data_IF_250591497035
#
_entry.id   IF_250591497035
#
_cell.length_a   1.000
_cell.length_b   1.000
_cell.length_c   1.000
_cell.angle_alpha   90.00
_cell.angle_beta   90.00
_cell.angle_gamma   90.00
#
_symmetry.space_group_name_H-M   'P 1'
#
loop_
_entity.id
_entity.type
_entity.pdbx_description
1 polymer ?
#
# COMPACT_ATOMS: atom_id res chain seq x y z
N UNK A 1 15.94 24.69 7.39
CA UNK A 1 14.76 24.40 6.62
C UNK A 1 13.89 23.39 7.02
N UNK A 2 11.97 23.18 7.71
CA UNK A 2 11.14 22.06 6.92
C UNK A 2 11.04 22.45 6.21
N UNK A 3 10.43 21.42 4.90
CA UNK A 3 9.35 21.64 4.02
C UNK A 3 8.02 20.74 4.64
N UNK A 4 8.01 19.88 6.03
CA UNK A 4 7.22 19.11 6.06
C UNK A 4 5.61 20.55 6.31
N UNK A 5 5.12 20.29 5.65
CA UNK A 5 3.70 20.54 5.59
C UNK A 5 2.74 20.08 5.87
N UNK A 6 1.56 20.13 6.56
CA UNK A 6 0.21 19.69 6.90
C UNK A 6 -0.90 19.32 5.72
N UNK A 7 -1.41 18.04 5.15
CA UNK A 7 -2.25 17.78 4.30
C UNK A 7 -3.83 17.92 4.53
N UNK A 8 -3.70 18.17 5.75
CA UNK A 8 -5.16 17.71 6.57
C UNK A 8 -5.22 18.20 7.95
N UNK A 9 -6.69 19.41 8.30
CA UNK A 9 -6.55 19.69 8.92
C UNK A 9 -6.92 19.38 10.33
N UNK A 10 -5.88 19.75 11.63
CA UNK A 10 -5.08 19.69 12.80
C UNK A 10 -5.74 20.71 13.85
N UNK A 11 -5.79 20.26 15.13
CA UNK A 11 -5.60 21.39 16.14
C UNK A 11 -4.71 21.82 16.44
N UNK A 12 -4.33 23.23 16.86
CA UNK A 12 -3.34 23.77 17.38
C UNK A 12 -2.66 22.91 18.68
N UNK A 13 -1.50 22.43 18.45
CA UNK A 13 -0.95 21.80 19.47
C UNK A 13 -0.52 20.14 19.45
N UNK A 14 -1.74 20.00 18.56
CA UNK A 14 -2.02 18.46 17.82
C UNK A 14 -0.72 18.09 16.14
N UNK A 15 -0.11 17.01 16.53
CA UNK A 15 0.06 16.38 14.83
C UNK A 15 -0.87 16.16 14.19
N UNK A 16 -0.77 16.84 12.78
CA UNK A 16 -1.58 16.27 11.72
C UNK A 16 -1.30 15.17 11.38
N UNK A 17 -2.65 14.47 11.19
CA UNK A 17 -2.74 12.86 10.52
C UNK A 17 -2.10 12.60 9.71
N UNK A 18 -1.87 13.95 8.50
CA UNK A 18 -1.31 13.29 7.55
C UNK A 18 -0.17 14.81 7.33
N UNK A 19 1.08 14.60 6.45
CA UNK A 19 1.53 15.68 6.50
C UNK A 19 2.80 15.01 5.26
N UNK A 20 2.74 15.98 4.27
CA UNK A 20 3.75 15.51 3.15
C UNK A 20 5.49 16.19 3.55
N UNK A 21 6.33 15.69 3.11
CA UNK A 21 7.55 15.70 4.02
C UNK A 21 8.39 16.51 2.96
N UNK A 22 7.48 16.53 1.43
CA UNK A 22 8.01 17.63 0.43
C UNK A 22 6.43 18.27 -0.01
N UNK A 23 6.02 19.34 -0.22
CA UNK A 23 4.97 20.21 -0.47
C UNK A 23 4.52 20.13 -1.61
N UNK A 24 4.76 18.64 -2.62
CA UNK A 24 4.22 18.51 -3.58
C UNK A 24 3.09 17.67 -3.73
N UNK A 25 1.56 18.31 -4.20
CA UNK A 25 0.82 16.92 -4.65
C UNK A 25 0.57 17.44 -5.99
N UNK A 26 0.08 16.15 -6.49
CA UNK A 26 0.27 16.33 -7.94
C UNK A 26 -2.00 16.57 -8.47
N UNK A 27 -2.05 17.10 -9.56
CA UNK A 27 -3.11 17.74 -9.81
C UNK A 27 -3.94 15.74 -10.17
N UNK A 28 -5.75 16.06 -10.07
CA UNK A 28 -6.50 15.01 -9.91
C UNK A 28 -6.84 14.89 -11.33
N UNK A 29 -6.11 14.78 -12.73
CA UNK A 29 -5.82 14.63 -13.97
C UNK A 29 -4.99 13.44 -14.56
N UNK A 30 -6.05 12.84 -15.42
CA UNK A 30 -5.75 11.46 -16.23
C UNK A 30 -4.29 11.44 -16.69
N UNK A 31 -4.04 12.18 -16.90
CA UNK A 31 -2.58 12.64 -17.60
C UNK A 31 -1.31 12.62 -16.72
N UNK A 32 -1.79 12.92 -15.79
CA UNK A 32 -0.31 13.07 -14.37
C UNK A 32 -0.57 12.15 -13.45
N UNK A 33 -1.64 11.91 -12.92
CA UNK A 33 -1.84 11.44 -11.34
C UNK A 33 -2.36 9.92 -11.54
N UNK A 34 -1.65 8.74 -12.32
CA UNK A 34 -1.84 7.48 -12.01
C UNK A 34 -0.63 6.81 -11.46
N UNK A 35 -0.82 5.63 -11.38
CA UNK A 35 0.12 4.71 -10.54
C UNK A 35 1.56 4.80 -10.57
N UNK A 36 2.32 5.35 -11.29
CA UNK A 36 3.53 5.92 -11.48
C UNK A 36 3.68 7.38 -10.67
N UNK A 37 2.80 8.01 -11.10
CA UNK A 37 3.40 9.74 -10.37
C UNK A 37 2.72 9.46 -9.04
N UNK A 38 1.55 8.64 -8.77
CA UNK A 38 1.41 7.83 -6.67
C UNK A 38 2.69 7.28 -6.41
N UNK A 39 3.64 6.85 -6.83
CA UNK A 39 4.83 6.00 -6.57
C UNK A 39 5.73 7.13 -6.90
N UNK A 40 5.83 7.87 -7.67
CA UNK A 40 6.87 8.64 -7.51
C UNK A 40 7.01 9.79 -6.69
N UNK A 41 5.73 10.20 -6.42
CA UNK A 41 5.61 11.42 -5.51
C UNK A 41 5.53 10.98 -3.86
N UNK A 42 5.28 9.76 -3.65
CA UNK A 42 5.58 9.32 -2.79
C UNK A 42 6.62 9.16 -2.18
N UNK A 43 7.28 8.66 -2.99
CA UNK A 43 9.02 8.47 -3.10
C UNK A 43 9.64 9.81 -2.67
N UNK A 44 9.25 10.95 -3.21
CA UNK A 44 10.04 11.90 -2.97
C UNK A 44 9.70 12.90 -1.81
N UNK A 45 8.26 12.25 -1.07
CA UNK A 45 7.68 12.73 0.41
C UNK A 45 6.33 13.82 -0.18
N UNK A 46 6.15 14.07 -1.43
CA UNK A 46 4.98 14.30 -1.99
C UNK A 46 3.69 13.40 -1.44
N UNK A 47 2.30 13.66 -2.46
CA UNK A 47 1.48 13.14 -2.47
C UNK A 47 0.56 13.07 -3.66
N UNK A 48 0.25 12.22 -4.63
CA UNK A 48 -0.73 12.11 -5.76
C UNK A 48 -1.89 11.79 -4.90
N UNK A 49 -3.22 12.55 -6.05
CA UNK A 49 -4.45 12.22 -6.03
C UNK A 49 -4.55 11.41 -7.29
N UNK A 50 -5.04 9.96 -6.89
CA UNK A 50 -5.58 9.37 -8.28
C UNK A 50 -6.54 9.76 -8.71
N UNK A 51 -7.03 10.16 -10.20
CA UNK A 51 -7.56 10.72 -10.89
C UNK A 51 -9.36 9.54 -11.07
N UNK A 52 -10.23 10.43 -11.01
CA UNK A 52 -11.14 10.31 -11.00
C UNK A 52 -12.44 9.78 -12.04
N UNK A 53 -11.87 10.55 -13.32
CA UNK A 53 -12.28 10.38 -14.30
C UNK A 53 -12.07 9.04 -15.10
N UNK A 54 -12.87 7.70 -14.51
CA UNK A 54 -12.39 6.12 -14.65
C UNK A 54 -13.40 5.60 -13.89
N UNK A 55 -13.57 4.34 -14.67
CA UNK A 55 -14.40 3.51 -13.55
C UNK A 55 -14.25 3.48 -11.86
N UNK A 56 -14.96 2.62 -11.29
CA UNK A 56 -14.74 2.36 -10.17
C UNK A 56 -13.73 1.69 -9.25
N UNK A 57 -13.85 0.55 -10.01
CA UNK A 57 -13.03 -0.91 -9.97
C UNK A 57 -11.47 -0.40 -10.10
N UNK A 58 -11.26 0.59 -11.77
CA UNK A 58 -10.14 0.97 -12.38
C UNK A 58 -9.23 1.63 -11.32
N UNK A 59 -9.76 3.21 -10.50
CA UNK A 59 -9.43 3.52 -9.67
C UNK A 59 -9.13 2.98 -8.63
N UNK A 60 -9.57 2.26 -7.69
CA UNK A 60 -9.55 1.76 -6.71
C UNK A 60 -8.38 0.45 -6.95
N UNK A 61 -8.27 -0.03 -8.39
CA UNK A 61 -7.03 -0.99 -8.27
C UNK A 61 -5.77 -0.42 -8.14
N UNK A 62 -5.90 0.96 -9.15
CA UNK A 62 -4.67 2.01 -8.60
C UNK A 62 -3.90 2.59 -7.84
N UNK A 63 -5.19 1.82 -6.58
CA UNK A 63 -4.77 2.96 -5.38
C UNK A 63 -4.24 1.99 -4.67
N UNK A 64 -4.90 0.22 -4.68
CA UNK A 64 -3.92 -0.70 -4.74
C UNK A 64 -2.88 -1.31 -5.20
N UNK A 65 -2.41 -0.59 -6.07
CA UNK A 65 -0.84 -0.96 -6.71
C UNK A 65 0.07 0.47 -5.84
N UNK A 66 -0.41 1.44 -5.76
CA UNK A 66 0.36 2.39 -5.29
C UNK A 66 0.69 1.79 -3.34
N UNK A 67 -0.38 1.03 -2.78
CA UNK A 67 -0.38 1.08 -1.39
C UNK A 67 0.28 -0.19 -1.38
N UNK A 68 0.36 -1.08 -2.57
CA UNK A 68 1.00 -2.63 -2.64
C UNK A 68 2.72 -2.09 -3.36
N UNK A 69 3.06 -1.03 -3.38
CA UNK A 69 4.45 -0.38 -3.87
C UNK A 69 5.54 -0.69 -2.91
N UNK A 70 6.67 -1.22 -2.61
CA UNK A 70 7.22 -1.80 -1.49
C UNK A 70 7.99 -1.01 -0.97
N UNK A 71 7.90 -0.63 0.51
CA UNK A 71 8.49 0.16 1.41
C UNK A 71 8.95 -0.11 2.78
N UNK A 72 9.75 -1.29 2.12
CA UNK A 72 10.31 -2.37 3.69
C UNK A 72 9.43 -3.25 4.60
N UNK A 73 8.99 -3.32 5.11
CA UNK A 73 7.60 -4.45 5.01
C UNK A 73 7.12 -4.85 4.67
N UNK A 74 6.51 -5.46 3.58
CA UNK A 74 5.85 -6.14 2.66
C UNK A 74 4.85 -7.32 3.57
N UNK A 75 3.59 -7.27 3.35
CA UNK A 75 2.35 -8.54 3.59
C UNK A 75 2.13 -9.03 2.34
N UNK A 76 2.71 -10.37 2.79
CA UNK A 76 2.76 -10.81 1.64
C UNK A 76 1.66 -11.23 0.71
N UNK A 77 1.76 -11.04 -0.42
CA UNK A 77 0.33 -11.09 -1.28
C UNK A 77 0.24 -12.40 -1.67
N UNK A 78 1.36 -13.26 -2.29
CA UNK A 78 1.49 -14.58 -2.81
C UNK A 78 1.95 -15.80 -1.60
N UNK A 79 0.89 -16.04 -1.66
CA UNK A 79 0.81 -17.39 -0.02
C UNK A 79 0.07 -18.15 -0.72
N UNK A 80 0.54 -19.53 -0.62
CA UNK A 80 0.07 -20.61 -0.91
C UNK A 80 -0.15 -21.72 0.34
N UNK A 81 -0.71 -22.83 0.44
CA UNK A 81 -0.81 -23.65 1.54
C UNK A 81 -0.36 -25.16 1.12
N UNK A 82 0.25 -25.63 2.31
CA UNK A 82 1.44 -27.02 1.77
C UNK A 82 0.32 -27.57 1.06
N UNK A 83 1.09 -28.75 0.14
CA UNK A 83 -0.11 -29.49 -1.02
C UNK A 83 -0.56 -28.75 -2.03
N UNK A 84 -0.43 -27.65 -2.01
CA UNK A 84 -0.53 -26.56 -3.82
C UNK A 84 0.31 -27.57 -4.55
N UNK A 85 0.26 -27.41 -5.82
CA UNK A 85 1.16 -27.74 -6.97
C UNK A 85 1.97 -26.79 -7.66
N UNK A 86 2.80 -27.30 -7.90
CA UNK A 86 3.74 -26.36 -8.38
C UNK A 86 3.38 -25.62 -10.01
N UNK A 87 2.03 -26.03 -10.30
CA UNK A 87 2.12 -25.56 -11.61
C UNK A 87 1.16 -24.33 -11.05
N UNK A 88 0.31 -24.62 -9.87
CA UNK A 88 -0.81 -23.54 -8.93
C UNK A 88 0.27 -22.09 -8.38
N UNK A 89 1.18 -22.44 -8.35
CA UNK A 89 2.32 -21.69 -8.06
C UNK A 89 2.84 -20.67 -8.96
N UNK A 90 3.33 -21.26 -10.12
CA UNK A 90 3.52 -20.55 -11.06
C UNK A 90 2.66 -19.84 -11.67
N UNK A 91 1.32 -20.03 -11.76
CA UNK A 91 -0.18 -19.48 -12.11
C UNK A 91 0.40 -18.20 -11.36
N UNK A 92 0.35 -18.37 -9.87
CA UNK A 92 0.78 -17.20 -8.94
C UNK A 92 1.36 -16.40 -9.14
N UNK A 93 2.98 -16.67 -9.24
CA UNK A 93 3.65 -16.03 -9.79
C UNK A 93 3.71 -14.85 -11.04
N UNK A 94 2.98 -15.29 -11.92
CA UNK A 94 2.67 -15.09 -13.19
C UNK A 94 1.76 -13.97 -13.36
N UNK A 95 0.79 -14.03 -12.38
CA UNK A 95 -0.57 -13.15 -12.23
C UNK A 95 0.17 -12.10 -11.13
N UNK A 96 0.76 -12.73 -10.20
CA UNK A 96 1.54 -11.42 -9.00
C UNK A 96 2.55 -10.62 -9.55
N UNK A 97 3.82 -11.21 -10.25
CA UNK A 97 4.93 -10.78 -10.84
C UNK A 97 5.90 -10.76 -9.62
N UNK A 98 5.31 -11.59 -8.74
CA UNK A 98 6.25 -11.73 -7.14
C UNK A 98 6.97 -13.50 -7.26
N UNK A 99 8.38 -13.39 -7.73
CA UNK A 99 8.80 -14.51 -7.54
C UNK A 99 9.16 -15.06 -6.30
N UNK A 100 8.60 -14.31 -5.24
CA UNK A 100 8.58 -15.44 -3.84
C UNK A 100 7.35 -15.55 -3.12
N UNK A 101 7.19 -16.31 -3.41
CA UNK A 101 5.77 -17.40 -2.58
C UNK A 101 6.00 -17.83 -1.34
N UNK A 102 5.27 -17.51 -0.03
CA UNK A 102 5.09 -17.89 0.71
C UNK A 102 4.24 -19.04 1.29
N UNK A 103 4.61 -19.94 1.94
CA UNK A 103 3.83 -21.37 2.22
C UNK A 103 2.99 -20.97 3.31
N UNK A 104 2.45 -21.18 3.74
CA UNK A 104 1.43 -20.99 5.34
C UNK A 104 0.84 -22.25 5.34
N UNK A 105 0.14 -22.51 6.66
CA UNK A 105 -0.70 -23.49 7.06
C UNK A 105 -2.06 -23.44 6.52
N UNK A 106 -2.71 -22.52 6.30
CA UNK A 106 -3.80 -21.99 5.57
C UNK A 106 -3.57 -21.14 4.07
N UNK A 107 -2.40 -20.51 4.39
CA UNK A 107 -2.46 -20.58 2.39
C UNK A 107 -2.79 -18.78 2.45
N UNK A 108 -2.97 -18.27 4.18
CA UNK A 108 -2.95 -16.85 4.29
C UNK A 108 -1.98 -16.12 4.31
N UNK A 109 -1.84 -14.71 4.44
CA UNK A 109 -0.56 -13.65 4.50
C UNK A 109 -0.15 -14.19 6.11
N UNK A 110 -1.09 -14.26 6.54
CA UNK A 110 -0.41 -14.24 8.53
C UNK A 110 -1.01 -15.57 9.02
N UNK A 111 -0.87 -16.52 7.97
CA UNK A 111 -1.03 -17.90 8.41
C UNK A 111 0.16 -18.77 9.04
N UNK A 112 0.15 -19.48 9.38
CA UNK A 112 1.62 -20.37 10.47
C UNK A 112 2.55 -20.60 8.99
N UNK A 113 3.73 -19.54 9.50
CA UNK A 113 4.97 -19.82 8.24
C UNK A 113 5.54 -21.51 8.25
N UNK A 114 5.41 -22.45 7.09
CA UNK A 114 6.18 -23.48 7.03
C UNK A 114 7.25 -23.17 5.91
N UNK A 115 7.43 -22.59 5.05
CA UNK A 115 8.47 -22.16 4.29
C UNK A 115 8.48 -21.41 3.61
N UNK A 116 9.69 -20.93 1.98
CA UNK A 116 9.43 -20.05 0.96
C UNK A 116 9.45 -20.95 0.07
N UNK A 117 9.10 -20.55 -1.45
CA UNK A 117 9.51 -20.82 -2.76
C UNK A 117 10.21 -19.65 -3.82
N UNK A 118 10.86 -20.22 -4.27
CA UNK A 118 11.37 -19.06 -5.33
C UNK A 118 11.68 -19.77 -6.74
N UNK A 119 11.73 -18.59 -7.48
CA UNK A 119 12.17 -19.23 -8.85
C UNK A 119 13.64 -19.71 -9.17
N UNK A 120 14.49 -19.71 -7.90
CA UNK A 120 15.79 -20.60 -8.03
C UNK A 120 15.60 -22.10 -7.58
N UNK A 121 14.30 -22.20 -7.28
CA UNK A 121 14.06 -23.80 -6.28
C UNK A 121 13.59 -24.64 -7.47
N UNK A 122 13.16 -24.40 -8.63
CA UNK A 122 12.40 -24.95 -9.73
C UNK A 122 12.64 -25.01 -10.74
N UNK A 123 12.52 -25.59 -11.73
CA UNK A 123 12.72 -25.41 -13.89
C UNK A 123 11.54 -26.13 -13.54
N UNK A 124 11.01 -25.01 -14.52
CA UNK A 124 9.48 -25.74 -14.93
C UNK A 124 9.50 -26.75 -16.52
N UNK A 125 10.70 -26.15 -17.35
CA UNK A 125 11.21 -27.55 -17.99
C UNK A 125 11.71 -28.68 -17.63
N UNK A 126 11.63 -28.91 -16.48
CA UNK A 126 12.25 -30.22 -15.64
C UNK A 126 11.59 -31.15 -14.66
N UNK A 127 11.10 -30.22 -13.84
CA UNK A 127 10.41 -31.09 -12.52
C UNK A 127 9.12 -31.14 -12.94
N UNK A 128 8.10 -31.91 -12.08
CA UNK A 128 7.12 -31.96 -12.58
C UNK A 128 5.45 -31.44 -11.52
N UNK A 129 5.12 -30.99 -12.85
CA UNK A 129 4.48 -29.22 -12.28
C UNK A 129 3.10 -29.85 -11.60
N UNK A 130 2.57 -30.78 -11.30
CA UNK A 130 1.75 -31.59 -10.13
C UNK A 130 2.24 -32.18 -8.94
N UNK A 131 3.58 -32.16 -8.76
CA UNK A 131 3.89 -32.72 -7.56
C UNK A 131 3.75 -31.21 -6.58
N UNK A 132 3.47 -31.23 -5.16
CA UNK A 132 3.17 -30.51 -3.90
C UNK A 132 4.83 -29.92 -3.69
N UNK A 133 4.60 -28.42 -4.04
CA UNK A 133 4.78 -27.39 -3.25
C UNK A 133 6.07 -27.65 -2.00
N UNK A 134 5.32 -28.20 -1.54
CA UNK A 134 6.60 -28.83 -0.03
C UNK A 134 7.66 -29.49 -1.10
N UNK A 135 7.62 -30.15 -1.89
CA UNK A 135 8.30 -30.65 -2.65
C UNK A 135 9.99 -29.76 -2.84
N UNK A 136 9.40 -28.65 -3.30
CA UNK A 136 10.70 -27.65 -3.83
C UNK A 136 11.13 -26.82 -2.85
N UNK A 137 10.32 -26.67 -1.59
CA UNK A 137 10.23 -25.53 -0.72
C UNK A 137 11.22 -25.65 0.20
N UNK A 138 11.80 -24.49 -0.03
CA UNK A 138 12.95 -24.40 1.51
C UNK A 138 12.20 -24.16 2.89
N UNK A 139 12.07 -25.20 3.79
CA UNK A 139 11.18 -25.37 4.77
C UNK A 139 11.45 -23.96 6.14
N UNK A 140 10.69 -23.83 7.20
CA UNK A 140 10.74 -23.01 7.63
C UNK A 140 12.12 -23.43 8.84
N UNK A 141 12.65 -24.42 8.88
CA UNK A 141 13.72 -24.86 9.94
C UNK A 141 15.34 -24.49 9.29
N UNK A 142 14.74 -24.11 7.96
CA UNK A 142 16.23 -24.05 7.38
C UNK A 142 16.28 -22.11 6.91
N UNK A 143 15.22 -21.66 6.95
CA UNK A 143 14.91 -19.98 6.91
C UNK A 143 15.42 -19.25 8.02
N UNK A 144 16.29 -18.56 7.56
CA UNK A 144 16.52 -17.12 8.45
C UNK A 144 14.84 -15.95 9.45
N UNK A 145 14.42 -16.31 9.86
CA UNK A 145 13.65 -15.28 10.11
C UNK A 145 13.78 -14.60 11.60
N UNK A 146 13.03 -13.18 11.83
CA UNK A 146 13.11 -12.18 12.57
C UNK A 146 11.65 -12.49 13.35
N UNK A 147 11.49 -11.99 14.81
CA UNK A 147 10.27 -11.95 15.29
C UNK A 147 9.75 -9.91 14.84
N UNK A 148 8.83 -10.20 15.07
CA UNK A 148 7.68 -8.68 15.62
C UNK A 148 8.35 -7.75 15.92
N UNK A 149 8.48 -6.77 15.88
CA UNK A 149 9.26 -5.52 16.30
C UNK A 149 10.46 -5.36 15.93
N UNK A 150 11.15 -6.14 15.22
CA UNK A 150 12.53 -5.65 14.53
C UNK A 150 12.09 -4.55 13.81
N UNK A 151 13.33 -3.82 14.15
CA UNK A 151 13.27 -2.19 12.93
C UNK A 151 13.67 -2.54 11.91
N UNK A 152 13.61 -2.07 10.71
CA UNK A 152 13.73 -2.10 9.46
C UNK A 152 15.74 -1.78 9.13
N UNK A 153 16.17 -1.70 10.13
CA UNK A 153 17.86 -1.27 10.31
C UNK A 153 18.33 -3.04 10.53
N UNK A 154 18.07 -3.40 11.60
CA UNK A 154 18.01 -4.77 12.57
C UNK A 154 17.59 -5.89 11.66
N UNK A 155 16.76 -5.71 10.88
CA UNK A 155 15.87 -6.68 9.55
C UNK A 155 17.52 -6.86 8.17
N UNK A 156 17.65 -5.50 8.01
CA UNK A 156 18.67 -5.57 7.16
C UNK A 156 19.91 -5.96 7.70
N UNK A 157 20.54 -5.73 8.45
CA UNK A 157 21.55 -6.02 9.26
C UNK A 157 21.69 -7.74 8.93
N UNK A 158 20.51 -8.38 9.91
CA UNK A 158 20.37 -9.67 9.63
C UNK A 158 20.48 -10.21 7.92
N UNK A 159 19.78 -9.69 7.40
CA UNK A 159 19.79 -10.01 5.83
C UNK A 159 21.61 -10.03 5.45
N UNK A 160 21.97 -8.89 5.56
CA UNK A 160 23.22 -8.88 5.03
C UNK A 160 24.07 -9.76 6.23
N UNK A 161 24.01 -10.52 7.30
CA UNK A 161 25.14 -11.40 7.91
C UNK A 161 24.71 -12.27 7.02
N UNK A 162 23.36 -12.86 7.08
CA UNK A 162 22.96 -13.88 6.64
C UNK A 162 23.16 -13.68 4.84
N UNK A 163 23.51 -13.58 4.17
CA UNK A 163 23.68 -13.38 2.67
C UNK A 163 22.15 -13.75 1.82
N UNK A 164 21.03 -13.42 3.27
CA UNK A 164 19.69 -13.73 2.33
C UNK A 164 19.33 -12.78 1.58
N UNK A 165 18.08 -12.56 0.53
CA UNK A 165 17.32 -11.68 -0.42
C UNK A 165 16.42 -11.81 0.37
N UNK A 166 15.40 -12.37 1.36
CA UNK A 166 14.21 -11.86 1.85
C UNK A 166 14.55 -12.83 3.11
N UNK A 167 14.06 -11.69 4.43
CA UNK A 167 13.70 -12.10 5.56
C UNK A 167 12.19 -12.22 6.02
N UNK A 168 11.51 -13.33 6.59
CA UNK A 168 10.39 -13.54 7.29
C UNK A 168 10.26 -13.05 8.49
N UNK A 169 9.15 -12.43 8.78
CA UNK A 169 8.76 -11.68 9.91
C UNK A 169 7.46 -11.98 10.79
N UNK A 170 7.75 -13.00 11.80
CA UNK A 170 6.96 -13.58 12.20
C UNK A 170 6.67 -13.34 14.01
N UNK A 171 5.51 -13.54 14.08
CA UNK A 171 4.89 -13.56 15.51
C UNK A 171 5.38 -14.56 16.44
N UNK A 172 5.47 -14.47 17.52
CA UNK A 172 5.52 -14.96 18.67
C UNK A 172 4.95 -16.70 18.76
N UNK A 173 3.71 -17.12 17.92
CA UNK A 173 3.09 -17.93 17.19
C UNK A 173 3.92 -18.74 16.13
N UNK A 174 4.57 -18.24 15.32
CA UNK A 174 5.15 -18.64 13.79
C UNK A 174 4.47 -17.97 12.75
N UNK A 175 3.65 -17.57 13.18
CA UNK A 175 2.30 -16.72 11.96
C UNK A 175 2.89 -15.81 11.37
N UNK A 176 3.48 -15.51 10.18
CA UNK A 176 3.90 -14.81 9.01
C UNK A 176 3.10 -13.46 9.17
N UNK A 177 3.86 -12.50 9.57
CA UNK A 177 3.71 -10.93 9.70
C UNK A 177 4.03 -9.99 8.72
N UNK A 178 5.24 -10.29 8.13
CA UNK A 178 6.07 -9.16 7.07
C UNK A 178 6.69 -9.99 6.44
N UNK A 179 6.99 -9.62 5.23
CA UNK A 179 8.45 -10.06 4.38
C UNK A 179 9.30 -8.59 4.77
N UNK A 180 11.01 -8.61 4.49
CA UNK A 180 11.43 -7.93 4.12
C UNK A 180 12.81 -8.16 3.17
N UNK A 181 12.93 -7.41 1.80
CA UNK A 181 13.70 -7.67 0.85
C UNK A 181 14.82 -6.77 0.69
N UNK A 182 15.99 -7.43 0.73
CA UNK A 182 17.26 -6.72 0.16
C UNK A 182 17.18 -5.39 -0.51
N UNK A 183 16.25 -5.43 -1.28
CA UNK A 183 16.31 -4.73 -2.69
C UNK A 183 15.28 -3.84 -1.77
N UNK A 184 14.46 -3.94 -1.30
CA UNK A 184 13.61 -2.81 -0.75
C UNK A 184 14.69 -1.84 0.23
N UNK A 185 15.11 -2.10 1.53
CA UNK A 185 15.96 -1.59 2.11
C UNK A 185 16.89 0.05 1.23
N UNK A 186 17.50 -1.00 0.20
CA UNK A 186 18.37 0.33 -1.20
C UNK A 186 17.38 1.12 -1.08
N UNK A 187 15.85 1.31 -1.67
CA UNK A 187 15.11 1.84 -2.51
C UNK A 187 15.00 2.67 -1.07
N UNK A 188 14.90 2.74 0.29
CA UNK A 188 14.33 3.65 1.30
C UNK A 188 15.43 3.96 1.73
N UNK A 189 17.30 3.56 1.50
CA UNK A 189 18.26 4.35 2.11
C UNK A 189 18.45 5.51 1.01
N UNK A 190 18.35 5.21 -0.31
CA UNK A 190 18.00 6.11 -1.48
C UNK A 190 16.81 7.40 -1.40
N UNK A 191 15.95 7.02 -0.55
CA UNK A 191 14.71 8.05 -0.64
C UNK A 191 14.62 8.44 0.77
N UNK A 192 15.03 8.64 1.68
CA UNK A 192 15.00 9.26 3.02
C UNK A 192 13.35 9.82 3.03
N UNK A 193 12.80 10.28 2.34
CA UNK A 193 11.71 11.70 2.29
C UNK A 193 10.48 11.25 2.21
N UNK A 194 10.63 9.61 1.84
CA UNK A 194 9.44 8.61 1.24
C UNK A 194 8.22 8.96 1.95
N UNK A 195 7.09 9.41 1.84
CA UNK A 195 5.94 9.39 2.64
C UNK A 195 4.71 8.33 2.90
N UNK A 196 4.89 7.51 3.81
CA UNK A 196 4.53 6.30 4.43
C UNK A 196 3.68 6.86 5.68
N UNK A 197 2.40 5.73 5.18
CA UNK A 197 1.90 5.70 6.64
C UNK A 197 2.18 4.25 7.47
N UNK A 198 1.74 4.52 8.40
CA UNK A 198 1.89 3.82 9.72
C UNK A 198 2.18 2.15 9.29
N UNK A 199 1.81 1.47 8.28
CA UNK A 199 1.70 0.35 7.94
C UNK A 199 3.58 0.64 7.12
N UNK A 200 4.07 1.15 7.04
CA UNK A 200 5.11 1.14 6.20
C UNK A 200 4.77 1.42 4.38
N UNK A 201 3.67 1.93 3.85
CA UNK A 201 3.25 1.79 2.86
C UNK A 201 2.97 3.33 2.34
N UNK A 202 3.09 3.36 1.28
CA UNK A 202 3.43 4.40 0.26
C UNK A 202 1.77 5.53 0.62
N UNK A 203 1.73 6.79 0.82
CA UNK A 203 0.85 7.27 0.83
C UNK A 203 0.26 7.98 -0.14
N UNK A 204 -1.41 7.85 -0.53
CA UNK A 204 -2.09 8.11 -1.66
C UNK A 204 -3.30 8.42 -1.48
N UNK A 205 -3.71 9.97 -2.34
CA UNK A 205 -5.13 10.28 -2.16
C UNK A 205 -5.72 9.58 -3.43
N UNK A 206 -7.24 9.94 -3.68
CA UNK A 206 -7.84 9.74 -5.06
C UNK A 206 -8.85 10.54 -5.16
N UNK A 207 -9.12 11.66 -5.89
CA UNK A 207 -10.06 12.39 -6.52
C UNK A 207 -11.15 11.77 -6.97
N UNK A 208 -12.44 12.47 -6.51
CA UNK A 208 -14.02 11.62 -6.61
C UNK A 208 -14.57 12.71 -6.85
N UNK A 209 -15.97 12.59 -7.58
CA UNK A 209 -17.18 13.77 -8.09
C UNK A 209 -18.12 13.44 -6.94
N UNK A 210 -19.39 14.47 -7.39
CA UNK A 210 -20.34 14.15 -6.61
C UNK A 210 -21.40 13.21 -7.04
N UNK A 211 -21.61 12.61 -7.77
CA UNK A 211 -21.95 11.90 -8.47
C UNK A 211 -22.45 10.01 -8.48
N UNK A 212 -21.46 9.69 -7.79
CA UNK A 212 -20.96 8.38 -7.76
C UNK A 212 -20.35 7.70 -6.16
N UNK A 213 -20.37 8.77 -5.65
CA UNK A 213 -19.75 9.07 -4.60
C UNK A 213 -20.03 7.84 -3.35
N UNK A 214 -21.24 7.41 -3.49
CA UNK A 214 -22.15 6.43 -2.22
C UNK A 214 -21.21 5.24 -2.86
N UNK A 215 -20.88 4.81 -4.08
CA UNK A 215 -20.28 3.47 -4.26
C UNK A 215 -19.08 3.50 -4.50
N UNK A 216 -18.12 5.11 -4.84
CA UNK A 216 -16.95 5.41 -4.88
C UNK A 216 -16.24 4.84 -4.24
N UNK A 217 -16.68 5.92 -3.00
CA UNK A 217 -15.85 6.30 -1.65
C UNK A 217 -15.43 5.07 -0.85
N UNK A 218 -16.68 4.23 -0.36
CA UNK A 218 -16.59 2.79 0.20
C UNK A 218 -15.47 2.31 -0.49
N UNK A 219 -15.48 1.79 -2.32
CA UNK A 219 -14.50 1.02 -3.03
C UNK A 219 -12.72 1.63 -2.67
N UNK A 220 -12.84 3.12 -2.76
CA UNK A 220 -11.65 3.65 -2.77
C UNK A 220 -11.07 2.98 -1.18
N UNK A 221 -11.65 3.40 -0.30
CA UNK A 221 -11.47 3.30 1.58
C UNK A 221 -11.22 1.71 1.55
N UNK A 222 -11.75 0.60 1.25
CA UNK A 222 -11.17 -0.99 1.14
C UNK A 222 -10.22 -0.66 0.92
N UNK A 223 -9.69 -0.03 -0.84
CA UNK A 223 -8.13 -0.19 -1.42
C UNK A 223 -7.45 0.59 -0.73
N UNK A 224 -7.85 1.36 0.83
CA UNK A 224 -6.70 1.63 1.47
C UNK A 224 -6.27 3.55 1.25
N UNK A 225 -6.70 4.16 0.45
CA UNK A 225 -6.89 5.02 0.38
C UNK A 225 -6.52 6.17 1.15
N UNK A 226 -5.61 6.80 1.99
CA UNK A 226 -5.64 7.88 2.56
C UNK A 226 -6.19 9.14 2.56
N UNK A 227 -6.49 9.57 1.45
CA UNK A 227 -7.19 10.94 1.62
C UNK A 227 -7.91 10.61 0.14
N UNK A 228 -8.95 11.25 0.04
CA UNK A 228 -9.90 11.77 -0.94
C UNK A 228 -10.18 13.63 -1.20
N UNK A 229 -10.12 13.86 -2.56
CA UNK A 229 -11.04 14.90 -2.55
C UNK A 229 -11.49 15.32 -4.17
N UNK A 230 -11.97 16.06 -3.78
CA UNK A 230 -13.48 16.45 -4.72
C UNK A 230 -12.77 17.98 -5.23
N UNK A 231 -12.48 17.81 -6.45
CA UNK A 231 -11.81 19.04 -7.47
C UNK A 231 -13.03 19.29 -8.05
N UNK A 232 -13.68 20.52 -8.25
CA UNK A 232 -14.19 21.32 -9.22
C UNK A 232 -14.43 22.62 -9.36
N UNK A 233 -14.26 23.10 -10.51
CA UNK A 233 -14.21 24.33 -10.93
C UNK A 233 -15.02 25.56 -9.66
N UNK A 234 -16.16 24.82 -8.94
CA UNK A 234 -17.15 25.62 -8.04
C UNK A 234 -17.62 24.39 -7.61
N UNK A 235 -16.87 24.64 -5.30
CA UNK A 235 -17.47 23.56 -4.43
C UNK A 235 -18.26 24.26 -3.81
N UNK A 236 -18.63 25.34 -3.63
CA UNK A 236 -19.89 26.06 -2.84
C UNK A 236 -21.03 25.68 -3.32
N UNK A 237 -21.34 24.30 -3.35
CA UNK A 237 -22.62 23.80 -3.82
C UNK A 237 -23.21 22.78 -2.62
N UNK A 238 -24.75 22.35 -2.75
CA UNK A 238 -25.00 21.21 -2.01
C UNK A 238 -24.46 20.01 -2.41
N UNK A 239 -24.42 19.51 -3.86
CA UNK A 239 -23.67 18.31 -3.77
C UNK A 239 -22.29 17.92 -3.17
N UNK A 240 -21.20 18.96 -2.98
CA UNK A 240 -20.09 18.72 -2.52
C UNK A 240 -20.85 18.68 -0.92
N UNK A 241 -21.38 19.62 -0.18
CA UNK A 241 -21.76 19.13 1.15
C UNK A 241 -22.21 17.52 1.09
N UNK A 242 -23.62 17.47 0.44
CA UNK A 242 -24.06 15.81 0.80
C UNK A 242 -23.04 14.81 0.75
N UNK A 243 -21.77 15.12 -0.21
CA UNK A 243 -20.62 14.21 -0.27
C UNK A 243 -19.58 14.49 1.07
N UNK A 244 -19.79 15.43 1.51
CA UNK A 244 -19.16 15.65 3.06
C UNK A 244 -20.22 15.26 4.19
N UNK A 245 -21.25 15.25 3.84
CA UNK A 245 -21.93 14.63 4.90
C UNK A 245 -21.85 13.15 5.29
N UNK A 246 -21.90 12.33 3.82
CA UNK A 246 -21.96 11.00 3.80
C UNK A 246 -20.52 10.39 4.38
N UNK A 247 -19.54 11.31 4.04
CA UNK A 247 -18.50 10.81 4.58
C UNK A 247 -18.21 10.75 6.14
N UNK A 248 -18.82 11.86 6.78
CA UNK A 248 -18.56 12.34 8.07
C UNK A 248 -19.86 11.22 8.47
N UNK A 249 -20.46 11.09 8.28
CA UNK A 249 -21.83 9.79 8.63
C UNK A 249 -21.30 8.69 8.61
N UNK A 250 -20.68 8.13 7.77
CA UNK A 250 -20.50 6.37 7.75
C UNK A 250 -18.83 6.57 8.47
N UNK A 251 -17.89 7.09 7.87
CA UNK A 251 -16.47 7.13 8.64
C UNK A 251 -16.26 8.35 9.49
N UNK A 252 -16.58 9.14 9.75
CA UNK A 252 -16.44 10.37 10.80
C UNK A 252 -14.74 11.43 10.25
N UNK A 253 -14.75 11.17 11.27
CA UNK A 253 -12.56 11.63 11.14
C UNK A 253 -11.56 9.96 10.84
N UNK A 254 -12.30 9.06 10.56
CA UNK A 254 -10.90 8.11 9.77
C UNK A 254 -10.42 8.79 8.55
N UNK A 255 -11.23 8.82 7.08
CA UNK A 255 -11.48 9.15 6.28
C UNK A 255 -11.62 11.08 6.27
N UNK A 256 -10.30 11.30 5.37
CA UNK A 256 -10.38 12.58 5.53
C UNK A 256 -10.81 13.14 4.06
N UNK A 257 -10.95 14.19 4.05
CA UNK A 257 -11.51 14.81 2.78
C UNK A 257 -11.52 16.05 2.38
N UNK A 258 -10.66 16.24 1.24
CA UNK A 258 -10.31 18.16 0.71
C UNK A 258 -11.66 18.17 -0.68
N UNK A 259 -12.23 19.00 0.06
CA UNK A 259 -13.52 19.89 -0.90
C UNK A 259 -13.13 21.33 -1.69
N UNK A 260 -13.21 21.48 -2.87
CA UNK A 260 -13.40 22.92 -3.40
C UNK A 260 -13.66 22.71 -5.01
N UNK A 261 -13.52 23.88 -6.09
CA UNK A 261 -12.90 24.97 -5.41
C UNK A 261 -13.48 26.02 -5.15
N UNK A 262 -13.10 26.54 -3.83
CA UNK A 262 -13.80 28.00 -3.28
C UNK A 262 -12.86 29.50 -3.72
N UNK A 263 -13.87 30.33 -3.70
CA UNK A 263 -13.43 31.88 -4.17
C UNK A 263 -13.44 32.76 -3.13
N UNK A 264 -14.58 32.34 -2.10
CA UNK A 264 -14.86 33.70 -1.26
C UNK A 264 -14.99 32.88 0.35
N UNK A 265 -14.60 34.03 1.41
CA UNK A 265 -14.41 33.51 2.45
C UNK A 265 -16.38 32.56 2.76
N UNK A 266 -17.48 32.34 2.14
CA UNK A 266 -18.29 31.87 2.32
C UNK A 266 -18.77 30.36 2.04
N UNK A 267 -17.80 30.15 0.59
CA UNK A 267 -18.13 28.82 0.30
C UNK A 267 -17.15 28.20 1.24
N UNK A 268 -15.75 29.16 1.61
CA UNK A 268 -15.33 28.11 2.39
C UNK A 268 -15.63 27.41 3.77
N UNK A 269 -16.27 28.60 4.43
CA UNK A 269 -17.32 28.12 5.79
C UNK A 269 -18.36 27.51 5.33
N UNK A 270 -19.23 27.19 4.70
CA UNK A 270 -20.31 26.32 4.11
C UNK A 270 -19.45 24.77 3.76
N UNK A 271 -18.36 24.59 3.76
CA UNK A 271 -17.58 22.97 3.56
C UNK A 271 -16.64 23.24 4.68
N UNK A 272 -16.19 24.07 5.15
CA UNK A 272 -15.34 24.05 6.45
C UNK A 272 -16.10 23.29 7.59
#
# INVERSE_FOLDING_TARGET
VSLKTPLVKYKKGEEPKYSANVPMVSAIMQSVSGVDMGIALAREGGVAFIYGSQSIESQAEMVRQVKKHKAGFVVSDSNVKSGTTLKDVIELVERTGHSTVTITEDGTSNGKFLGLVTDKDYRISRDDLDAPIDKYMTPRSKIVCAKKGVSLAEANDIIWENKISCLPILDENDNLEHLVFRKDYEERKNNPNSLLDENKRYIVGAGINTRDYEERIPALVEAGVDMICMDSSDGYSVWQKNTIDFVREKYGDSVKIGAGNVVDKEGFLYLA
#
